data_IF_088672620256
#
_entry.id   IF_088672620256
#
_cell.length_a   1.000
_cell.length_b   1.000
_cell.length_c   1.000
_cell.angle_alpha   90.00
_cell.angle_beta   90.00
_cell.angle_gamma   90.00
#
_symmetry.space_group_name_H-M   'P 1'
#
loop_
_entity.id
_entity.type
_entity.pdbx_description
1 polymer ?
#
# COMPACT_ATOMS: atom_id res chain seq x y z
N UNK A 1 -73.59 -9.47 70.29
CA UNK A 1 -72.01 -8.79 70.27
C UNK A 1 -70.94 -9.88 71.29
N UNK A 2 -70.33 -10.75 70.62
CA UNK A 2 -69.56 -11.28 70.93
C UNK A 2 -68.62 -12.29 69.85
N UNK A 3 -67.67 -11.36 69.39
CA UNK A 3 -66.19 -11.80 68.66
C UNK A 3 -64.94 -11.60 68.90
N UNK A 4 -64.70 -10.66 70.42
CA UNK A 4 -63.22 -10.63 70.22
C UNK A 4 -62.26 -11.39 70.53
N UNK A 5 -62.56 -12.74 70.79
CA UNK A 5 -61.48 -13.62 71.45
C UNK A 5 -60.78 -14.82 70.38
N UNK A 6 -61.64 -14.58 69.31
CA UNK A 6 -60.68 -15.59 68.12
C UNK A 6 -59.55 -14.34 67.80
N UNK A 7 -59.92 -13.24 67.44
CA UNK A 7 -58.97 -12.36 66.66
C UNK A 7 -57.93 -12.79 67.56
N UNK A 8 -57.71 -12.20 69.09
CA UNK A 8 -56.76 -12.11 70.12
C UNK A 8 -56.10 -13.84 70.35
N UNK A 9 -56.33 -14.87 69.59
CA UNK A 9 -56.03 -16.30 70.10
C UNK A 9 -54.90 -15.99 68.57
N UNK A 10 -55.72 -15.65 67.71
CA UNK A 10 -55.02 -15.50 66.40
C UNK A 10 -53.72 -14.87 66.38
N UNK A 11 -54.20 -13.64 67.11
CA UNK A 11 -53.17 -12.41 66.97
C UNK A 11 -51.72 -12.95 67.85
N UNK A 12 -51.95 -13.76 69.18
CA UNK A 12 -51.19 -13.95 69.80
C UNK A 12 -50.80 -15.45 69.55
N UNK A 13 -50.90 -16.45 68.94
CA UNK A 13 -50.63 -17.61 68.04
C UNK A 13 -49.54 -16.97 67.15
N UNK A 14 -50.37 -16.39 66.27
CA UNK A 14 -48.90 -15.93 65.16
C UNK A 14 -47.64 -14.79 66.22
N UNK A 15 -48.01 -13.75 67.02
CA UNK A 15 -47.36 -13.47 67.77
C UNK A 15 -46.04 -14.70 68.72
N UNK A 16 -46.58 -15.71 68.94
CA UNK A 16 -45.76 -16.44 69.80
C UNK A 16 -44.99 -17.52 68.53
N UNK A 17 -45.59 -17.55 67.61
CA UNK A 17 -44.90 -18.61 66.20
C UNK A 17 -43.59 -17.32 65.80
N UNK A 18 -43.72 -16.18 65.50
CA UNK A 18 -42.45 -15.29 64.97
C UNK A 18 -41.79 -15.23 66.08
N UNK A 19 -41.84 -14.85 67.42
CA UNK A 19 -41.01 -15.60 68.08
C UNK A 19 -40.12 -16.45 68.46
N UNK A 20 -40.71 -17.21 68.10
CA UNK A 20 -40.10 -18.97 68.27
C UNK A 20 -39.01 -18.61 66.94
N UNK A 21 -39.30 -18.26 65.32
CA UNK A 21 -38.93 -18.25 64.29
C UNK A 21 -37.66 -17.31 64.62
N UNK A 22 -37.53 -16.07 65.08
CA UNK A 22 -36.49 -15.09 65.71
C UNK A 22 -35.90 -15.81 66.94
N UNK A 23 -36.21 -16.83 67.47
CA UNK A 23 -35.18 -17.12 68.48
C UNK A 23 -34.17 -18.44 67.52
N UNK A 24 -35.57 -18.99 66.86
CA UNK A 24 -34.61 -19.75 66.25
C UNK A 24 -33.31 -19.72 65.45
N UNK A 25 -33.69 -18.56 64.71
CA UNK A 25 -32.88 -18.00 63.37
C UNK A 25 -31.42 -17.30 63.99
N UNK A 26 -31.72 -16.51 65.36
CA UNK A 26 -30.89 -15.68 65.84
C UNK A 26 -30.30 -15.73 67.13
N UNK A 27 -30.79 -16.53 67.95
CA UNK A 27 -30.55 -16.98 69.18
C UNK A 27 -31.03 -15.95 70.08
N UNK A 28 -32.07 -14.89 69.78
CA UNK A 28 -32.71 -14.01 70.61
C UNK A 28 -34.10 -13.75 70.93
N UNK A 29 -34.48 -13.81 71.92
CA UNK A 29 -35.79 -13.61 71.60
C UNK A 29 -36.61 -11.72 71.55
N UNK A 30 -35.43 -11.05 71.77
CA UNK A 30 -36.22 -9.45 71.50
C UNK A 30 -36.24 -9.03 70.24
N UNK A 31 -37.49 -9.00 69.95
CA UNK A 31 -38.10 -8.23 68.62
C UNK A 31 -37.84 -7.04 68.85
N UNK A 32 -36.79 -5.87 69.01
CA UNK A 32 -36.17 -4.79 68.97
C UNK A 32 -36.82 -4.26 67.11
N UNK A 33 -35.98 -4.75 66.65
CA UNK A 33 -36.18 -4.49 65.07
C UNK A 33 -37.22 -5.81 64.61
N UNK A 34 -37.64 -5.43 63.00
CA UNK A 34 -38.38 -7.17 62.70
C UNK A 34 -37.90 -6.92 61.36
N UNK A 35 -36.36 -7.37 61.22
CA UNK A 35 -35.87 -7.92 59.94
C UNK A 35 -36.21 -8.84 59.20
N UNK A 36 -37.02 -9.66 59.15
CA UNK A 36 -37.29 -11.02 58.67
C UNK A 36 -38.40 -10.36 57.61
N UNK A 37 -39.15 -9.07 58.30
CA UNK A 37 -40.34 -8.72 57.77
C UNK A 37 -39.71 -7.54 56.26
N UNK A 38 -38.97 -6.65 56.95
CA UNK A 38 -37.82 -6.03 55.76
C UNK A 38 -37.53 -6.88 54.24
N UNK A 39 -36.64 -8.40 55.06
CA UNK A 39 -36.10 -9.19 54.30
C UNK A 39 -37.32 -9.59 52.95
N UNK A 40 -38.41 -9.45 53.45
CA UNK A 40 -39.73 -10.62 52.79
C UNK A 40 -40.35 -9.67 51.97
N UNK A 41 -40.27 -8.08 52.64
CA UNK A 41 -40.57 -6.88 51.59
C UNK A 41 -39.48 -6.64 50.59
N UNK A 42 -38.60 -6.98 50.43
CA UNK A 42 -37.22 -6.53 49.67
C UNK A 42 -37.62 -7.91 48.80
N UNK A 43 -37.59 -8.78 48.88
CA UNK A 43 -37.91 -10.30 47.97
C UNK A 43 -38.81 -10.03 47.03
N UNK A 44 -40.10 -9.34 47.97
CA UNK A 44 -41.45 -9.07 47.51
C UNK A 44 -40.97 -8.01 46.19
N UNK A 45 -40.80 -7.01 46.57
CA UNK A 45 -40.86 -5.71 46.08
C UNK A 45 -39.30 -6.13 44.68
N UNK A 46 -38.47 -7.39 44.70
CA UNK A 46 -37.43 -7.75 43.91
C UNK A 46 -38.31 -8.45 42.91
N UNK A 47 -39.00 -9.41 43.47
CA UNK A 47 -40.05 -10.65 42.51
C UNK A 47 -40.90 -9.42 41.75
N UNK A 48 -41.21 -8.40 41.90
CA UNK A 48 -42.39 -7.27 41.35
C UNK A 48 -41.97 -6.89 40.41
N UNK A 49 -40.53 -6.02 40.62
CA UNK A 49 -39.88 -5.41 39.89
C UNK A 49 -39.26 -6.52 38.77
N UNK A 50 -39.02 -7.57 39.38
CA UNK A 50 -38.15 -8.57 37.48
C UNK A 50 -39.59 -8.93 37.14
N UNK A 51 -40.57 -9.40 37.61
CA UNK A 51 -41.84 -9.40 36.88
C UNK A 51 -42.41 -8.25 36.02
N UNK A 52 -42.12 -6.73 36.26
CA UNK A 52 -42.70 -5.85 35.34
C UNK A 52 -41.15 -5.85 34.28
N UNK A 53 -39.98 -6.11 35.21
CA UNK A 53 -38.93 -6.17 33.83
C UNK A 53 -39.05 -7.07 32.98
N UNK A 54 -39.54 -8.52 32.96
CA UNK A 54 -39.84 -9.49 32.20
C UNK A 54 -41.00 -9.23 31.44
N UNK A 55 -41.89 -8.46 32.08
CA UNK A 55 -42.96 -7.85 30.60
C UNK A 55 -42.64 -6.81 29.48
N UNK A 56 -41.82 -5.80 30.65
CA UNK A 56 -41.59 -4.86 29.63
C UNK A 56 -40.89 -5.45 28.43
N UNK A 57 -39.91 -6.36 28.66
CA UNK A 57 -39.66 -7.28 27.99
C UNK A 57 -39.66 -7.65 26.91
N UNK A 58 -41.08 -8.36 27.08
CA UNK A 58 -41.87 -9.30 26.25
C UNK A 58 -42.81 -8.28 25.36
N UNK A 59 -43.46 -7.32 25.92
CA UNK A 59 -43.80 -5.87 25.33
C UNK A 59 -43.15 -5.78 23.75
N UNK A 60 -41.71 -5.10 24.42
CA UNK A 60 -40.65 -4.52 23.39
C UNK A 60 -40.12 -5.85 22.56
N UNK A 61 -39.96 -7.11 22.27
CA UNK A 61 -39.97 -8.03 21.53
C UNK A 61 -41.07 -8.28 20.75
N UNK A 62 -42.19 -7.91 21.15
CA UNK A 62 -43.64 -8.02 20.08
C UNK A 62 -43.32 -7.15 19.58
N UNK A 63 -43.32 -5.58 20.05
CA UNK A 63 -43.24 -4.29 19.22
C UNK A 63 -42.04 -3.95 18.02
N UNK A 64 -41.14 -4.95 18.56
CA UNK A 64 -39.64 -4.72 17.29
C UNK A 64 -39.36 -6.60 17.01
N UNK A 65 -39.95 -7.50 15.81
CA UNK A 65 -39.60 -7.91 15.83
C UNK A 65 -38.80 -8.07 14.89
N UNK A 66 -37.70 -9.11 15.03
CA UNK A 66 -36.40 -9.10 14.14
C UNK A 66 -37.23 -8.91 12.94
N UNK A 67 -36.41 -7.69 11.70
CA UNK A 67 -37.07 -7.18 10.86
C UNK A 67 -37.18 -8.32 9.83
N UNK A 68 -38.76 -8.22 8.88
CA UNK A 68 -39.13 -9.09 7.72
C UNK A 68 -37.90 -9.02 6.22
N UNK A 69 -37.73 -9.75 5.47
CA UNK A 69 -37.02 -9.42 4.20
C UNK A 69 -37.31 -8.33 4.03
N UNK A 70 -38.71 -7.91 3.44
CA UNK A 70 -38.98 -6.89 2.68
C UNK A 70 -38.32 -6.45 1.20
N UNK A 71 -37.98 -5.44 0.66
CA UNK A 71 -37.09 -4.99 -0.24
C UNK A 71 -36.09 -4.71 0.18
N UNK A 72 -35.21 -5.66 0.59
CA UNK A 72 -33.91 -5.36 0.89
C UNK A 72 -33.39 -6.13 -0.22
N UNK A 73 -32.06 -5.76 -1.07
CA UNK A 73 -31.35 -6.21 -1.99
C UNK A 73 -30.19 -7.20 -1.26
N UNK A 74 -30.33 -7.02 -0.08
CA UNK A 74 -28.92 -8.30 0.34
C UNK A 74 -29.71 -8.40 1.53
N UNK A 75 -29.76 -9.58 2.63
CA UNK A 75 -30.27 -9.72 4.18
C UNK A 75 -28.97 -10.48 4.51
N UNK A 76 -28.91 -10.39 5.77
CA UNK A 76 -27.95 -11.21 6.69
C UNK A 76 -28.66 -11.62 7.93
N UNK A 77 -28.70 -13.22 8.34
CA UNK A 77 -29.36 -13.74 9.30
C UNK A 77 -28.67 -13.06 10.80
N UNK A 78 -29.71 -12.77 11.67
CA UNK A 78 -28.93 -12.42 13.20
C UNK A 78 -28.16 -13.44 13.53
N UNK A 79 -28.37 -14.60 13.58
CA UNK A 79 -28.59 -15.54 14.56
C UNK A 79 -26.97 -16.46 13.67
N UNK A 80 -26.82 -16.27 12.89
CA UNK A 80 -25.35 -17.30 12.10
C UNK A 80 -24.77 -16.35 11.34
N UNK A 81 -25.22 -15.00 11.22
CA UNK A 81 -24.47 -14.45 9.84
C UNK A 81 -24.62 -14.89 8.41
N UNK A 82 -25.57 -15.89 8.31
CA UNK A 82 -25.36 -15.91 6.70
C UNK A 82 -25.84 -14.85 5.68
N UNK A 83 -25.37 -14.79 4.44
CA UNK A 83 -25.78 -14.08 4.03
C UNK A 83 -26.67 -14.72 2.39
N UNK A 84 -28.12 -13.23 2.28
CA UNK A 84 -28.43 -14.05 1.16
C UNK A 84 -28.84 -12.78 0.50
N UNK A 85 -28.53 -12.81 -0.67
CA UNK A 85 -28.70 -11.93 -2.16
C UNK A 85 -30.26 -11.98 -2.91
N UNK A 86 -31.08 -10.94 -3.22
CA UNK A 86 -32.39 -11.18 -3.30
C UNK A 86 -32.01 -10.50 -4.96
N UNK A 87 -32.44 -11.56 -5.31
CA UNK A 87 -32.85 -11.80 -7.30
C UNK A 87 -34.73 -12.18 -7.67
N UNK A 88 -35.15 -10.82 -7.87
CA UNK A 88 -36.60 -10.89 -7.84
C UNK A 88 -37.29 -11.25 -6.36
N UNK A 89 -37.61 -12.07 -6.64
CA UNK A 89 -38.84 -12.95 -5.49
C UNK A 89 -38.29 -13.95 -4.79
N UNK A 90 -36.76 -14.60 -4.81
CA UNK A 90 -35.83 -15.36 -4.61
C UNK A 90 -35.01 -14.74 -3.96
N UNK A 91 -34.71 -15.59 -2.69
CA UNK A 91 -33.33 -15.38 -2.10
C UNK A 91 -31.90 -16.54 -2.52
N UNK A 92 -31.39 -16.13 -2.41
CA UNK A 92 -30.08 -17.05 -3.08
C UNK A 92 -29.05 -16.94 -1.92
N UNK A 93 -28.35 -18.02 -1.69
CA UNK A 93 -27.59 -17.86 -0.45
C UNK A 93 -26.21 -17.54 -1.34
N UNK A 94 -25.15 -16.48 0.29
CA UNK A 94 -23.94 -16.16 -1.03
C UNK A 94 -22.57 -16.41 0.25
N UNK A 95 -21.79 -16.78 -0.20
CA UNK A 95 -20.72 -17.01 0.76
C UNK A 95 -20.39 -15.72 1.54
N UNK A 96 -20.27 -14.44 0.78
CA UNK A 96 -19.44 -13.70 1.39
C UNK A 96 -20.18 -11.85 0.74
N UNK A 97 -19.96 -11.34 1.61
CA UNK A 97 -20.41 -9.61 1.12
C UNK A 97 -19.93 -9.01 0.00
N UNK A 98 -18.96 -9.27 -0.17
CA UNK A 98 -18.68 -8.95 -1.56
C UNK A 98 -19.30 -9.39 -2.87
N UNK A 99 -19.38 -10.81 -2.85
CA UNK A 99 -20.44 -11.27 -3.89
C UNK A 99 -21.73 -10.98 -3.60
N UNK A 100 -22.52 -10.50 -2.58
CA UNK A 100 -24.09 -10.32 -2.24
C UNK A 100 -23.70 -9.06 -2.77
N UNK A 101 -22.91 -7.88 -2.23
CA UNK A 101 -23.08 -6.39 -3.35
C UNK A 101 -22.96 -6.65 -4.74
N UNK A 102 -21.73 -7.12 -4.80
CA UNK A 102 -21.65 -7.73 -6.68
C UNK A 102 -22.48 -8.11 -7.35
N UNK A 103 -23.56 -9.04 -6.76
CA UNK A 103 -24.96 -9.72 -7.68
C UNK A 103 -25.86 -8.39 -7.62
N UNK A 104 -25.89 -7.47 -5.99
CA UNK A 104 -26.97 -6.44 -5.60
C UNK A 104 -26.60 -5.50 -6.65
N UNK A 105 -25.36 -4.85 -7.42
CA UNK A 105 -25.51 -3.63 -7.74
C UNK A 105 -24.89 -2.64 -6.75
N UNK A 106 -24.91 -2.80 -5.88
CA UNK A 106 -25.07 -1.47 -4.29
C UNK A 106 -24.11 -2.23 -3.33
N UNK A 107 -23.57 -1.11 -2.97
CA UNK A 107 -22.85 -1.33 -1.29
C UNK A 107 -23.57 -1.45 0.07
N UNK A 108 -25.04 -1.22 -0.40
CA UNK A 108 -25.92 -1.39 0.64
C UNK A 108 -25.33 -1.89 1.76
N UNK A 109 -25.69 -1.33 3.08
CA UNK A 109 -25.17 -2.29 4.03
C UNK A 109 -26.46 -3.50 4.33
N UNK A 110 -25.68 -4.74 4.47
CA UNK A 110 -27.04 -5.70 4.89
C UNK A 110 -28.15 -5.71 5.70
N UNK A 111 -29.61 -6.40 5.37
CA UNK A 111 -30.69 -5.81 6.20
C UNK A 111 -31.01 -7.16 7.38
N UNK A 112 -30.63 -6.97 8.52
CA UNK A 112 -30.65 -8.06 9.78
C UNK A 112 -31.46 -8.42 10.05
N UNK A 113 -32.60 -9.77 9.78
CA UNK A 113 -33.24 -10.62 9.52
C UNK A 113 -33.23 -11.76 10.88
N UNK A 114 -34.48 -12.00 10.82
CA UNK A 114 -34.38 -13.80 11.92
C UNK A 114 -34.33 -14.91 10.64
N UNK A 115 -33.51 -15.85 11.24
CA UNK A 115 -33.97 -17.18 10.31
C UNK A 115 -35.38 -17.61 9.85
N UNK A 116 -35.99 -17.01 10.48
CA UNK A 116 -38.09 -17.56 10.15
C UNK A 116 -37.99 -16.46 9.37
N UNK A 117 -37.90 -15.02 8.98
CA UNK A 117 -37.89 -14.67 7.75
C UNK A 117 -37.18 -15.54 6.68
N UNK A 118 -36.07 -15.90 6.63
CA UNK A 118 -35.51 -16.14 5.76
C UNK A 118 -35.88 -17.43 5.24
N UNK A 119 -36.44 -18.33 5.75
CA UNK A 119 -37.18 -19.70 5.75
C UNK A 119 -38.65 -19.87 5.24
N UNK A 120 -39.02 -18.42 5.49
CA UNK A 120 -40.77 -18.41 4.54
C UNK A 120 -40.51 -17.72 2.92
N UNK A 121 -39.08 -17.35 2.77
CA UNK A 121 -38.59 -16.55 1.55
C UNK A 121 -38.74 -18.41 0.43
N UNK A 122 -38.94 -17.96 -0.85
CA UNK A 122 -38.34 -18.64 -1.72
C UNK A 122 -36.38 -18.65 -1.81
N UNK A 123 -36.37 -19.86 -1.88
CA UNK A 123 -34.64 -20.53 -1.54
C UNK A 123 -34.61 -20.42 -2.76
N UNK A 124 -33.73 -20.09 -4.00
CA UNK A 124 -32.29 -20.39 -4.46
C UNK A 124 -31.35 -21.38 -4.59
N UNK A 125 -30.69 -21.75 -6.15
CA UNK A 125 -29.23 -22.03 -5.85
C UNK A 125 -28.38 -20.99 -5.21
N UNK A 126 -26.92 -21.53 -4.44
CA UNK A 126 -26.26 -20.76 -4.05
C UNK A 126 -25.05 -20.03 -5.19
N UNK A 127 -24.92 -19.15 -5.00
CA UNK A 127 -24.58 -17.82 -5.80
C UNK A 127 -23.40 -17.21 -4.97
N UNK A 128 -22.57 -16.71 -6.26
CA UNK A 128 -21.15 -15.86 -5.46
C UNK A 128 -19.84 -16.28 -5.83
N UNK A 129 -19.16 -15.94 -5.77
CA UNK A 129 -17.27 -16.20 -5.87
C UNK A 129 -16.48 -16.84 -4.30
N UNK A 130 -16.57 -18.25 -3.91
CA UNK A 130 -15.70 -18.66 -2.82
C UNK A 130 -14.34 -18.09 -2.85
N UNK A 131 -14.14 -18.06 -1.50
CA UNK A 131 -12.52 -17.20 -1.29
C UNK A 131 -12.74 -15.48 -1.25
N UNK A 132 -13.53 -15.07 -2.15
CA UNK A 132 -13.75 -13.41 -2.13
C UNK A 132 -13.74 -12.78 -0.41
N UNK A 133 -13.38 -11.65 -0.42
CA UNK A 133 -13.61 -11.02 1.08
C UNK A 133 -14.75 -10.89 1.62
N UNK A 134 -14.69 -11.44 3.06
CA UNK A 134 -15.89 -11.13 3.30
C UNK A 134 -16.36 -9.63 4.10
N UNK A 135 -15.12 -9.28 4.42
CA UNK A 135 -15.32 -7.94 4.83
C UNK A 135 -14.59 -7.19 3.55
N UNK A 136 -15.20 -5.53 3.46
CA UNK A 136 -14.30 -4.86 2.34
C UNK A 136 -14.13 -3.89 3.12
N UNK A 137 -12.42 -3.40 3.62
CA UNK A 137 -12.56 -2.05 4.80
C UNK A 137 -12.69 -0.65 3.90
N UNK A 138 -12.76 0.58 4.51
CA UNK A 138 -13.05 1.95 3.50
C UNK A 138 -11.91 1.99 2.85
N UNK A 139 -11.97 2.67 1.88
CA UNK A 139 -10.72 2.96 0.77
C UNK A 139 -9.52 3.40 1.51
N UNK A 140 -8.43 3.44 1.55
CA UNK A 140 -7.63 4.11 2.00
C UNK A 140 -7.10 5.34 1.21
N UNK A 141 -6.76 6.40 2.13
CA UNK A 141 -6.64 7.82 1.65
C UNK A 141 -5.51 7.69 0.84
N UNK A 142 -5.33 9.14 0.11
CA UNK A 142 -4.37 9.24 -1.16
C UNK A 142 -2.87 9.11 -0.23
N UNK A 143 -2.63 9.62 1.29
CA UNK A 143 -1.63 9.81 1.68
C UNK A 143 -0.92 8.78 2.03
N UNK A 144 -1.86 7.40 2.17
CA UNK A 144 -1.36 6.26 2.95
C UNK A 144 -1.47 5.35 1.76
N UNK A 145 -1.63 6.06 0.69
CA UNK A 145 -1.98 4.75 -0.44
C UNK A 145 -0.25 4.82 -1.41
N UNK A 146 0.47 4.77 -0.42
CA UNK A 146 2.18 4.30 -0.92
C UNK A 146 2.17 3.03 -1.11
N UNK A 147 2.92 2.94 -2.37
CA UNK A 147 3.24 1.17 -2.79
C UNK A 147 5.06 1.38 -3.14
N UNK A 148 6.07 0.63 -2.26
CA UNK A 148 7.33 0.06 -2.45
C UNK A 148 7.29 -1.40 -2.58
N UNK A 149 8.36 -1.59 -4.02
CA UNK A 149 8.57 -2.75 -4.18
C UNK A 149 10.71 -2.61 -3.83
N UNK A 150 10.29 -3.57 -2.84
CA UNK A 150 12.39 -3.92 -2.40
C UNK A 150 12.28 -5.21 -2.93
N UNK A 151 13.95 -5.19 -3.08
CA UNK A 151 14.75 -6.29 -3.77
C UNK A 151 15.85 -6.49 -2.84
N UNK A 152 16.50 -7.49 -2.59
CA UNK A 152 18.07 -7.97 -2.16
C UNK A 152 18.73 -8.88 -2.75
N UNK A 153 17.98 -9.01 -4.04
CA UNK A 153 18.87 -10.13 -4.44
C UNK A 153 18.37 -11.28 -4.38
N UNK A 154 17.82 -11.58 -3.42
CA UNK A 154 17.17 -13.16 -3.17
C UNK A 154 15.83 -13.33 -2.93
N UNK A 155 14.75 -12.02 -2.06
CA UNK A 155 13.90 -12.03 -2.21
C UNK A 155 13.33 -10.50 -2.82
N UNK A 156 11.56 -10.64 -3.14
CA UNK A 156 10.65 -8.98 -3.66
C UNK A 156 10.50 -8.98 -2.51
N UNK A 157 10.09 -7.92 -1.90
CA UNK A 157 9.00 -7.70 -0.93
C UNK A 157 8.16 -6.14 -2.07
N UNK A 158 7.00 -6.62 -1.33
CA UNK A 158 5.94 -5.26 -1.94
C UNK A 158 5.33 -5.38 -0.24
N UNK A 159 5.30 -3.57 -0.33
CA UNK A 159 4.96 -2.70 1.18
C UNK A 159 3.91 -1.98 0.48
N UNK A 160 2.97 -1.69 0.88
CA UNK A 160 1.64 -1.08 1.32
C UNK A 160 2.07 -0.33 2.51
N UNK A 161 1.88 1.00 2.39
CA UNK A 161 1.73 2.15 3.46
C UNK A 161 3.14 3.20 3.47
N UNK A 162 2.94 4.06 4.42
CA UNK A 162 3.69 4.75 4.01
C UNK A 162 5.19 4.22 4.25
N UNK A 163 6.58 4.51 4.00
CA UNK A 163 7.66 4.35 4.65
C UNK A 163 8.33 5.08 5.70
N UNK A 164 8.62 4.67 6.86
CA UNK A 164 9.72 5.63 7.85
C UNK A 164 10.60 6.43 7.91
N UNK A 165 11.42 5.82 6.82
CA UNK A 165 12.40 6.54 5.82
C UNK A 165 12.63 6.56 4.68
N UNK A 166 12.39 7.76 4.05
CA UNK A 166 12.99 8.49 2.87
C UNK A 166 13.83 8.11 2.25
N UNK A 167 13.67 6.81 0.99
CA UNK A 167 14.60 6.72 0.31
C UNK A 167 15.46 7.57 -0.15
N UNK A 168 16.87 8.02 0.22
CA UNK A 168 17.48 8.67 -0.54
C UNK A 168 18.11 8.28 -2.09
N UNK A 169 17.51 8.59 -3.19
CA UNK A 169 18.69 7.84 -4.08
C UNK A 169 19.54 8.31 -4.32
N UNK A 170 20.47 6.89 -4.35
CA UNK A 170 22.07 7.01 -4.70
C UNK A 170 22.43 8.34 -5.44
N UNK A 171 23.47 8.82 -5.34
CA UNK A 171 24.28 10.11 -6.10
C UNK A 171 24.57 9.66 -7.50
N UNK A 172 24.98 7.94 -7.33
CA UNK A 172 25.58 7.44 -9.06
C UNK A 172 24.02 6.62 -8.67
N UNK A 173 24.13 6.13 -9.87
CA UNK A 173 23.36 5.18 -10.57
C UNK A 173 23.76 3.57 -10.20
N UNK A 174 23.12 2.45 -10.35
CA UNK A 174 23.21 1.03 -9.89
C UNK A 174 23.38 0.30 -11.30
N UNK A 175 24.08 -0.62 -11.58
CA UNK A 175 24.69 -1.56 -12.46
C UNK A 175 23.63 -2.20 -11.71
N UNK A 176 22.54 -3.28 -13.17
CA UNK A 176 21.78 -4.24 -12.63
C UNK A 176 21.60 -5.19 -13.93
N UNK A 177 20.96 -6.69 -13.40
CA UNK A 177 20.73 -7.38 -14.18
C UNK A 177 19.46 -8.21 -13.81
N UNK A 178 18.68 -8.78 -14.15
CA UNK A 178 17.23 -9.39 -13.98
C UNK A 178 18.07 -10.89 -14.03
N UNK A 179 17.28 -11.22 -12.54
CA UNK A 179 17.95 -13.48 -12.41
C UNK A 179 17.53 -13.85 -13.63
N UNK A 180 18.30 -14.86 -13.58
CA UNK A 180 17.92 -15.89 -15.11
C UNK A 180 18.48 -15.06 -16.25
N UNK A 181 19.08 -13.83 -16.65
CA UNK A 181 19.19 -13.61 -17.38
C UNK A 181 20.69 -13.33 -18.16
N UNK A 182 21.03 -13.35 -19.35
CA UNK A 182 22.27 -13.28 -19.48
C UNK A 182 23.41 -12.06 -19.34
N UNK A 183 24.60 -11.74 -19.96
CA UNK A 183 25.08 -10.44 -19.77
C UNK A 183 25.04 -9.60 -20.86
N UNK A 184 24.04 -10.00 -22.23
CA UNK A 184 23.29 -8.96 -22.95
C UNK A 184 22.31 -8.45 -21.99
N UNK A 185 21.39 -8.63 -21.51
CA UNK A 185 20.49 -7.83 -20.69
C UNK A 185 20.76 -7.08 -19.49
N UNK A 186 22.25 -6.11 -19.58
CA UNK A 186 22.52 -5.29 -18.07
C UNK A 186 21.74 -4.11 -18.58
N UNK A 187 21.28 -3.20 -17.60
CA UNK A 187 20.78 -2.13 -17.30
C UNK A 187 21.22 -1.13 -16.48
N UNK A 188 21.43 0.17 -16.30
CA UNK A 188 22.03 1.07 -15.32
C UNK A 188 20.52 1.35 -15.13
N UNK A 189 20.51 1.96 -13.32
CA UNK A 189 19.44 2.55 -12.71
C UNK A 189 19.63 3.81 -12.44
N UNK A 190 19.09 4.75 -13.20
CA UNK A 190 19.73 5.87 -12.88
C UNK A 190 18.43 7.29 -12.84
N UNK A 191 18.43 8.27 -12.16
CA UNK A 191 17.55 9.31 -12.62
C UNK A 191 16.30 8.86 -12.42
N UNK A 192 15.71 7.69 -11.66
CA UNK A 192 14.19 7.23 -11.52
C UNK A 192 13.83 6.21 -12.76
N UNK A 193 15.07 5.88 -13.91
CA UNK A 193 14.86 5.39 -14.98
C UNK A 193 15.35 4.35 -14.96
N UNK A 194 15.18 3.39 -15.82
CA UNK A 194 16.34 1.89 -16.19
C UNK A 194 16.58 2.29 -17.63
N UNK A 195 18.29 2.29 -17.52
CA UNK A 195 18.41 2.47 -19.38
C UNK A 195 19.49 1.13 -19.58
N UNK A 196 19.28 0.25 -20.72
CA UNK A 196 19.89 -0.72 -21.82
C UNK A 196 21.60 -0.30 -21.80
N UNK A 197 22.37 -1.08 -21.17
CA UNK A 197 23.73 -0.96 -21.20
C UNK A 197 24.54 -2.23 -22.18
N UNK A 198 25.62 -1.93 -22.98
CA UNK A 198 26.21 -2.92 -23.79
C UNK A 198 27.53 -2.79 -23.12
N UNK A 199 27.95 -3.87 -22.33
CA UNK A 199 28.97 -3.96 -21.56
C UNK A 199 30.08 -4.49 -22.50
N UNK A 200 29.49 -4.47 -24.00
CA UNK A 200 30.82 -5.20 -24.76
C UNK A 200 31.80 -4.08 -25.67
N UNK A 201 30.86 -3.36 -25.84
CA UNK A 201 31.11 -1.82 -26.02
C UNK A 201 32.25 -1.07 -25.02
N UNK A 202 33.57 -1.01 -25.37
CA UNK A 202 34.73 -0.30 -24.53
C UNK A 202 34.35 1.02 -24.30
N UNK A 203 33.47 1.53 -25.65
CA UNK A 203 33.38 3.32 -25.19
C UNK A 203 32.39 3.94 -24.29
N UNK A 204 31.38 2.55 -24.10
CA UNK A 204 30.20 2.60 -23.29
C UNK A 204 30.74 2.25 -21.54
N UNK A 205 31.65 1.42 -21.34
CA UNK A 205 32.49 0.99 -20.08
C UNK A 205 33.32 2.36 -19.84
N UNK A 206 34.06 2.58 -20.82
CA UNK A 206 34.90 3.75 -20.23
C UNK A 206 34.14 5.25 -20.05
N UNK A 207 33.29 5.23 -20.46
CA UNK A 207 32.05 6.80 -20.41
C UNK A 207 31.48 6.61 -18.87
N UNK A 208 30.91 5.21 -18.74
CA UNK A 208 30.21 4.89 -17.67
C UNK A 208 30.72 5.48 -16.33
N UNK A 209 32.02 4.44 -16.51
CA UNK A 209 33.19 4.28 -15.30
C UNK A 209 32.49 3.01 -14.83
N UNK A 210 32.77 2.03 -15.66
CA UNK A 210 32.09 0.83 -15.34
C UNK A 210 33.19 -0.29 -15.45
N UNK A 211 34.47 0.04 -15.59
CA UNK A 211 35.59 -0.92 -15.62
C UNK A 211 35.52 -1.86 -13.89
N UNK A 212 35.10 -2.97 -13.64
CA UNK A 212 35.18 -4.20 -12.48
C UNK A 212 33.94 -3.57 -11.89
N UNK A 213 33.10 -2.85 -12.63
CA UNK A 213 31.66 -3.29 -11.85
C UNK A 213 30.90 -4.18 -12.29
N UNK A 214 30.58 -5.23 -11.33
CA UNK A 214 29.53 -6.31 -11.00
C UNK A 214 28.12 -5.96 -11.22
N UNK A 215 26.90 -6.61 -11.71
CA UNK A 215 25.92 -5.79 -12.09
C UNK A 215 24.86 -6.86 -10.54
N UNK A 216 24.50 -5.67 -9.90
CA UNK A 216 23.61 -6.25 -9.19
C UNK A 216 22.20 -7.45 -9.48
N UNK A 217 22.21 -8.65 -9.00
CA UNK A 217 20.99 -9.23 -9.68
C UNK A 217 19.87 -8.83 -8.99
N UNK A 218 18.56 -8.32 -9.71
CA UNK A 218 17.07 -8.22 -9.29
C UNK A 218 16.39 -8.87 -9.51
N UNK A 219 14.86 -8.55 -9.41
CA UNK A 219 13.98 -9.95 -9.77
C UNK A 219 13.47 -9.08 -11.36
N UNK A 220 13.29 -9.54 -11.90
CA UNK A 220 12.60 -9.17 -12.94
C UNK A 220 11.61 -8.21 -12.90
N UNK A 221 10.13 -8.76 -11.83
CA UNK A 221 9.59 -7.67 -11.18
C UNK A 221 9.79 -6.23 -11.10
N UNK A 222 10.54 -6.14 -10.48
CA UNK A 222 11.24 -4.88 -9.55
C UNK A 222 12.03 -3.71 -11.07
N UNK A 223 12.66 -4.84 -11.97
CA UNK A 223 13.11 -4.21 -13.10
C UNK A 223 11.89 -3.11 -13.84
N UNK A 224 10.64 -4.26 -14.20
CA UNK A 224 9.65 -3.64 -14.75
C UNK A 224 8.68 -2.59 -14.46
N UNK A 225 8.93 -2.55 -12.88
CA UNK A 225 8.28 -1.58 -12.26
C UNK A 225 9.01 0.13 -12.76
N UNK A 226 10.25 -0.01 -13.09
CA UNK A 226 11.23 1.32 -13.67
C UNK A 226 11.00 1.56 -14.89
N UNK A 227 10.63 2.61 -15.02
CA UNK A 227 10.23 3.56 -16.55
C UNK A 227 11.82 3.16 -17.05
N UNK A 228 11.50 2.64 -18.57
CA UNK A 228 12.55 2.03 -19.53
C UNK A 228 13.10 3.71 -20.21
N UNK A 229 14.32 4.09 -20.37
CA UNK A 229 15.00 5.25 -20.89
C UNK A 229 15.50 4.96 -22.01
N UNK A 230 16.11 5.63 -22.65
CA UNK A 230 16.71 5.72 -24.03
C UNK A 230 18.14 4.19 -23.78
N UNK A 231 18.53 3.29 -24.48
CA UNK A 231 19.85 2.93 -24.07
C UNK A 231 21.17 3.55 -24.55
N UNK A 232 21.87 3.56 -23.13
CA UNK A 232 23.05 3.88 -23.12
C UNK A 232 24.18 4.07 -24.03
N UNK A 233 23.75 4.22 -25.40
CA UNK A 233 24.89 3.73 -26.43
C UNK A 233 25.64 4.79 -27.48
N UNK A 234 26.49 5.03 -28.05
CA UNK A 234 27.28 5.89 -28.48
C UNK A 234 26.45 6.87 -29.53
N UNK A 235 26.13 7.39 -29.59
CA UNK A 235 25.48 8.27 -30.48
C UNK A 235 26.10 8.39 -32.08
N UNK A 236 24.53 8.23 -32.75
CA UNK A 236 24.90 8.42 -34.28
C UNK A 236 25.00 9.70 -34.69
N UNK A 237 26.13 10.21 -35.26
CA UNK A 237 26.18 11.42 -35.86
C UNK A 237 26.46 11.36 -37.03
N UNK A 238 24.91 11.88 -38.11
CA UNK A 238 25.36 11.94 -39.14
C UNK A 238 26.28 13.24 -39.91
N UNK A 239 26.98 12.57 -40.82
CA UNK A 239 28.11 13.04 -41.81
C UNK A 239 29.53 13.01 -40.63
N UNK A 240 29.47 12.17 -39.42
CA UNK A 240 31.13 12.43 -38.64
C UNK A 240 32.53 12.10 -40.00
N UNK A 241 33.16 12.90 -39.14
CA UNK A 241 34.15 13.01 -40.18
C UNK A 241 34.47 14.42 -40.84
N UNK A 242 33.87 14.56 -41.86
CA UNK A 242 33.84 15.74 -42.61
C UNK A 242 34.06 16.76 -41.93
N UNK A 243 34.77 17.62 -42.57
CA UNK A 243 35.04 19.25 -42.30
C UNK A 243 33.87 19.76 -41.21
N UNK A 244 33.99 20.50 -40.24
CA UNK A 244 33.13 21.14 -39.40
C UNK A 244 32.20 22.47 -40.24
N UNK A 245 31.55 23.07 -40.30
CA UNK A 245 30.51 24.27 -40.45
C UNK A 245 31.30 25.36 -40.53
N UNK A 246 31.03 26.25 -41.25
CA UNK A 246 32.28 27.50 -40.79
C UNK A 246 33.20 27.90 -40.37
N UNK A 247 33.45 28.22 -39.27
CA UNK A 247 34.84 28.67 -38.49
C UNK A 247 35.05 27.26 -38.30
N UNK A 248 34.67 26.32 -37.96
CA UNK A 248 34.80 25.46 -37.27
C UNK A 248 35.37 24.13 -38.17
N UNK A 249 35.97 24.33 -39.64
CA UNK A 249 36.87 23.33 -40.30
C UNK A 249 37.42 22.88 -40.11
N UNK A 250 38.51 23.28 -38.81
CA UNK A 250 39.65 22.80 -38.52
C UNK A 250 38.88 21.26 -36.99
N UNK A 251 38.01 21.69 -36.98
CA UNK A 251 37.01 20.87 -35.94
C UNK A 251 36.09 19.65 -36.61
N UNK A 252 36.36 18.19 -36.96
CA UNK A 252 35.44 17.67 -37.85
C UNK A 252 34.20 16.97 -37.39
N UNK A 253 33.11 17.42 -37.94
CA UNK A 253 31.78 16.77 -37.24
C UNK A 253 31.95 15.54 -36.54
N UNK A 254 30.78 15.77 -35.23
CA UNK A 254 31.37 14.72 -34.20
C UNK A 254 32.68 14.47 -33.63
N UNK A 255 33.40 15.31 -33.66
CA UNK A 255 34.36 16.12 -32.43
C UNK A 255 33.79 16.85 -31.29
N UNK A 256 34.50 16.61 -29.99
CA UNK A 256 33.69 16.90 -29.08
C UNK A 256 34.77 18.32 -28.81
N UNK A 257 34.17 19.58 -28.37
CA UNK A 257 34.62 21.04 -28.55
C UNK A 257 35.03 21.31 -26.97
N UNK A 258 35.78 22.08 -26.13
CA UNK A 258 35.49 22.78 -25.04
C UNK A 258 35.42 24.23 -25.33
N UNK A 259 33.68 24.85 -24.48
CA UNK A 259 34.16 26.52 -24.71
C UNK A 259 34.05 26.90 -23.44
N UNK A 260 34.98 27.90 -23.50
CA UNK A 260 35.09 28.22 -21.66
C UNK A 260 34.29 29.46 -21.47
N UNK A 261 33.34 29.36 -21.14
CA UNK A 261 32.42 30.47 -20.58
C UNK A 261 33.09 31.17 -19.55
N UNK A 262 32.15 32.08 -18.24
CA UNK A 262 32.26 32.55 -17.77
C UNK A 262 32.21 31.95 -16.24
N UNK A 263 32.08 30.89 -15.91
CA UNK A 263 32.02 30.04 -15.37
C UNK A 263 33.31 28.87 -14.79
N UNK A 264 33.77 28.71 -14.02
CA UNK A 264 35.08 27.55 -13.73
C UNK A 264 34.88 26.31 -14.55
N UNK A 265 34.14 25.66 -14.65
CA UNK A 265 34.39 24.90 -15.66
C UNK A 265 33.67 24.88 -17.19
N UNK A 266 34.66 24.33 -18.30
CA UNK A 266 34.49 24.68 -19.38
C UNK A 266 32.59 23.60 -19.86
N UNK A 267 32.00 24.70 -20.83
CA UNK A 267 30.91 24.06 -21.50
C UNK A 267 31.49 23.09 -22.72
N UNK A 268 30.98 21.87 -22.69
CA UNK A 268 31.03 20.84 -23.44
C UNK A 268 30.44 21.11 -24.79
N UNK A 269 30.80 20.78 -26.19
CA UNK A 269 29.86 21.00 -27.19
C UNK A 269 30.42 19.66 -28.10
N UNK A 270 29.17 19.21 -29.22
CA UNK A 270 29.49 18.32 -30.12
C UNK A 270 29.52 19.00 -31.57
N UNK A 271 30.26 19.03 -32.08
CA UNK A 271 30.50 19.92 -33.62
C UNK A 271 29.63 18.82 -34.01
N UNK A 272 28.20 19.26 -34.94
CA UNK A 272 27.68 18.80 -35.80
C UNK A 272 27.32 19.25 -37.24
N UNK A 273 27.35 19.18 -38.44
CA UNK A 273 27.35 19.21 -39.57
C UNK A 273 26.55 21.16 -39.74
N UNK A 274 25.36 21.49 -39.04
CA UNK A 274 24.01 22.06 -38.09
C UNK A 274 25.13 23.01 -38.28
N UNK A 275 26.21 23.32 -36.74
CA UNK A 275 26.52 23.42 -36.00
C UNK A 275 26.90 23.23 -34.66
N UNK A 276 27.07 23.27 -33.35
CA UNK A 276 27.52 23.01 -32.42
C UNK A 276 26.11 23.13 -31.25
N UNK A 277 26.07 21.15 -30.28
CA UNK A 277 25.26 21.36 -29.54
C UNK A 277 25.98 21.27 -28.25
N UNK A 278 25.45 21.24 -27.31
CA UNK A 278 25.57 21.46 -25.65
C UNK A 278 25.61 19.94 -25.21
N UNK A 279 26.68 19.38 -24.54
CA UNK A 279 26.43 18.11 -24.08
C UNK A 279 26.52 18.05 -22.17
N UNK A 280 26.49 16.87 -22.02
CA UNK A 280 26.73 16.51 -20.60
C UNK A 280 28.49 15.57 -20.41
N UNK A 281 28.92 15.49 -19.37
CA UNK A 281 30.16 14.83 -19.41
C UNK A 281 30.50 13.05 -19.92
N UNK A 282 29.05 12.84 -19.66
CA UNK A 282 29.32 11.10 -20.35
C UNK A 282 28.93 10.91 -22.07
N UNK A 283 28.38 11.77 -22.01
CA UNK A 283 28.12 12.08 -23.82
C UNK A 283 29.54 12.64 -24.28
N UNK A 284 30.28 13.24 -23.90
CA UNK A 284 31.46 13.55 -24.81
C UNK A 284 32.66 13.01 -24.69
N UNK A 285 32.98 12.04 -23.38
CA UNK A 285 33.27 11.04 -23.29
C UNK A 285 32.50 9.68 -23.96
N UNK A 286 31.40 9.71 -24.25
CA UNK A 286 31.17 8.33 -24.91
C UNK A 286 31.38 8.33 -26.56
N UNK A 287 31.63 10.07 -27.28
CA UNK A 287 31.84 10.58 -27.97
C UNK A 287 33.12 10.41 -28.94
N UNK A 288 34.19 10.68 -27.45
CA UNK A 288 35.60 10.74 -27.39
C UNK A 288 35.74 8.93 -27.03
N UNK A 289 35.45 8.37 -26.75
CA UNK A 289 35.66 6.76 -26.66
C UNK A 289 35.52 5.95 -27.46
N UNK A 290 34.60 6.49 -29.03
CA UNK A 290 34.13 5.54 -29.86
C UNK A 290 35.26 6.03 -30.70
N UNK A 291 35.58 6.81 -31.03
CA UNK A 291 36.35 7.13 -32.40
C UNK A 291 38.17 6.60 -31.45
N UNK A 292 38.54 6.02 -31.70
CA UNK A 292 40.22 5.90 -31.20
C UNK A 292 41.21 6.52 -32.09
N UNK A 293 41.01 7.81 -31.35
CA UNK A 293 42.25 8.33 -31.47
C UNK A 293 42.80 8.72 -29.75
N UNK A 294 43.17 8.10 -29.24
CA UNK A 294 44.23 8.23 -28.24
C UNK A 294 44.59 9.40 -27.85
N UNK A 295 44.45 10.08 -26.99
CA UNK A 295 45.49 10.87 -26.94
C UNK A 295 45.14 12.63 -26.77
N UNK A 296 44.20 12.90 -27.84
CA UNK A 296 43.81 13.96 -27.89
C UNK A 296 42.86 14.76 -26.85
N UNK A 297 43.43 15.75 -26.40
CA UNK A 297 43.10 16.72 -25.25
C UNK A 297 41.65 17.48 -25.88
N UNK A 298 40.86 17.46 -25.13
CA UNK A 298 39.76 18.34 -26.35
C UNK A 298 40.40 19.81 -26.20
N UNK A 299 39.87 20.35 -27.35
CA UNK A 299 40.78 21.47 -27.95
C UNK A 299 39.76 22.73 -27.54
N UNK A 300 39.97 23.15 -26.86
CA UNK A 300 39.32 24.43 -26.65
C UNK A 300 39.34 25.41 -27.33
N UNK A 301 38.08 26.15 -28.17
CA UNK A 301 37.60 27.57 -28.91
C UNK A 301 37.17 28.55 -27.87
N UNK A 302 37.44 29.59 -28.79
CA UNK A 302 37.09 31.03 -28.10
C UNK A 302 35.21 30.98 -27.80
N UNK A 303 34.79 31.90 -27.17
CA UNK A 303 33.62 31.82 -27.27
C UNK A 303 33.20 33.03 -28.28
N UNK A 304 33.61 33.48 -28.88
CA UNK A 304 33.31 33.93 -30.19
C UNK A 304 32.96 33.36 -31.42
N UNK A 305 33.36 31.98 -31.08
CA UNK A 305 33.09 30.92 -32.45
C UNK A 305 31.56 30.41 -32.13
N UNK A 306 31.58 30.08 -30.81
CA UNK A 306 30.08 29.40 -30.82
C UNK A 306 28.85 30.42 -30.72
N UNK A 307 28.99 31.83 -30.25
CA UNK A 307 28.03 32.92 -30.55
C UNK A 307 26.95 32.88 -31.96
N UNK A 308 27.80 32.75 -32.80
CA UNK A 308 27.44 32.47 -34.30
C UNK A 308 26.91 31.09 -35.19
N UNK A 309 27.66 30.27 -34.57
CA UNK A 309 27.32 28.81 -34.84
C UNK A 309 25.18 28.22 -34.56
N UNK A 310 24.99 27.99 -35.68
CA UNK A 310 23.38 27.55 -34.99
C UNK A 310 23.70 26.50 -34.28
N UNK A 311 22.84 27.32 -32.89
CA UNK A 311 22.22 25.79 -31.81
C UNK A 311 21.02 24.50 -32.77
N UNK A 312 21.89 23.93 -33.51
CA UNK A 312 21.16 23.08 -34.71
C UNK A 312 19.56 22.44 -33.75
N UNK A 313 18.83 22.88 -34.19
CA UNK A 313 17.39 22.63 -34.14
C UNK A 313 17.00 20.76 -34.61
N UNK A 314 18.22 19.99 -35.08
CA UNK A 314 18.53 18.78 -35.70
C UNK A 314 19.28 18.31 -34.70
N UNK A 315 19.06 18.18 -33.07
CA UNK A 315 19.86 17.81 -32.28
C UNK A 315 20.06 16.24 -32.32
N UNK A 316 21.64 15.98 -32.23
CA UNK A 316 21.41 14.94 -31.49
C UNK A 316 20.57 14.14 -30.16
N UNK A 317 19.93 13.01 -30.66
CA UNK A 317 19.06 12.67 -29.16
C UNK A 317 19.95 12.07 -27.95
N UNK A 318 20.92 13.37 -27.20
CA UNK A 318 21.70 13.09 -26.08
C UNK A 318 20.83 12.81 -24.50
N UNK A 319 19.86 11.93 -24.10
CA UNK A 319 19.63 11.84 -23.28
C UNK A 319 20.15 10.64 -22.16
N UNK A 320 21.47 11.69 -22.29
CA UNK A 320 22.35 10.87 -21.36
C UNK A 320 22.90 11.40 -19.85
N UNK A 321 22.66 10.84 -18.78
CA UNK A 321 22.96 11.30 -18.06
C UNK A 321 24.60 12.45 -17.81
N UNK A 322 24.35 13.79 -16.95
CA UNK A 322 25.15 14.34 -16.97
C UNK A 322 26.78 14.37 -15.89
N UNK A 323 27.00 13.47 -15.30
CA UNK A 323 27.98 12.71 -14.76
C UNK A 323 28.23 11.01 -14.80
N UNK A 324 28.89 10.63 -14.18
CA UNK A 324 29.50 9.00 -14.72
C UNK A 324 28.59 8.37 -13.69
N UNK A 325 28.05 7.57 -13.62
CA UNK A 325 26.74 6.84 -12.55
C UNK A 325 27.02 5.46 -11.76
N UNK A 326 28.22 4.69 -12.25
CA UNK A 326 28.33 3.77 -11.17
C UNK A 326 28.67 3.89 -9.78
N UNK A 327 28.53 3.19 -8.88
CA UNK A 327 29.01 2.78 -7.93
C UNK A 327 28.49 0.84 -7.75
N UNK A 328 29.05 0.31 -6.87
CA UNK A 328 28.76 -1.16 -5.94
C UNK A 328 28.06 -0.54 -4.85
N UNK A 329 26.69 -0.42 -4.87
CA UNK A 329 25.80 -0.75 -3.15
C UNK A 329 26.04 -2.02 -2.67
N UNK A 330 27.41 -1.37 -1.73
CA UNK A 330 26.97 -2.95 -0.66
C UNK A 330 26.20 -2.02 0.67
N UNK A 331 24.74 -3.09 0.65
CA UNK A 331 24.61 -3.00 1.98
C UNK A 331 25.13 -3.42 2.69
N UNK A 332 25.42 -3.46 4.11
CA UNK A 332 25.85 -3.94 5.06
C UNK A 332 24.97 -4.54 5.60
N UNK A 333 25.29 -6.08 5.96
CA UNK A 333 24.44 -6.87 6.50
C UNK A 333 23.51 -6.60 7.64
N UNK A 334 22.49 -6.36 7.49
CA UNK A 334 21.46 -6.14 9.08
C UNK A 334 21.50 -7.21 10.01
N UNK A 335 22.38 -6.88 11.05
CA UNK A 335 22.91 -7.72 12.21
C UNK A 335 21.45 -7.59 12.60
N UNK A 336 21.18 -9.20 12.38
CA UNK A 336 19.67 -10.07 13.59
C UNK A 336 19.95 -9.62 14.37
N UNK A 337 19.55 -8.47 15.49
CA UNK A 337 19.41 -8.62 16.64
C UNK A 337 18.86 -9.98 16.99
N UNK A 338 18.78 -10.99 18.12
CA UNK A 338 18.03 -12.17 18.23
C UNK A 338 17.74 -11.74 19.49
N UNK A 339 16.44 -11.72 19.59
CA UNK A 339 15.88 -11.49 21.20
C UNK A 339 16.65 -12.47 22.05
N UNK A 340 17.58 -12.52 23.00
CA UNK A 340 18.01 -13.08 23.99
C UNK A 340 16.99 -14.28 25.18
N UNK A 341 17.43 -14.91 25.05
CA UNK A 341 15.99 -16.16 25.96
C UNK A 341 16.21 -15.70 28.08
#
# INVERSE_FOLDING_TARGET
MRQPIMRLQVSGHRFLVRRMEHALVRGDAGMVDDPLRAQHLSLVAGAVLTAVAVAVGAVLAVLRPAGDVGDAAVVMVRDTGALYVRIEDTLHPVPNLASAWLIAGSSTPPRTVSQDAVDRARRGAQLGIPGAPEHLPPPVPPAESGWTVCDDGAATTVIAGPLADGAVPPERGVLVRPLGAGAAQTYLLYGGLRARVDLRHPAVVRALHLEGVEPQMLSPAVLTSIPEGPALAAPHIPQRGTPGPGRLRDHPVGSVVAVRGAGRTPDLFVVLSGGLQRVGEVAADLIRFTDARPGVQIPTINGGSSRRAPVGQHGCPVALPDRPAATTARYPPVERDQPGG
#
